data_IF_081652274375
#
_entry.id   IF_081652274375
#
_cell.length_a   1.000
_cell.length_b   1.000
_cell.length_c   1.000
_cell.angle_alpha   90.00
_cell.angle_beta   90.00
_cell.angle_gamma   90.00
#
_symmetry.space_group_name_H-M   'P 1'
#
loop_
_entity.id
_entity.type
_entity.pdbx_description
1 polymer ?
#
# COMPACT_ATOMS: atom_id res chain seq x y z
N UNK A 1 -1.14 -2.17 9.30
CA UNK A 1 -2.16 -0.53 9.14
C UNK A 1 -2.03 -0.33 7.96
N UNK A 2 -3.36 0.32 7.43
CA UNK A 2 -3.33 1.01 6.09
C UNK A 2 -2.68 2.27 6.10
N UNK A 3 -1.67 2.98 4.53
CA UNK A 3 -0.98 3.84 4.87
C UNK A 3 -1.79 4.65 3.76
N UNK A 4 -2.08 6.64 4.00
CA UNK A 4 -2.37 7.01 3.21
C UNK A 4 -1.39 8.40 2.80
N UNK A 5 -1.21 8.26 1.11
CA UNK A 5 -1.03 9.30 1.25
C UNK A 5 -1.39 10.49 1.69
N UNK A 6 -0.72 11.82 2.20
CA UNK A 6 -1.28 12.93 2.07
C UNK A 6 -1.26 13.77 1.23
N UNK A 7 -0.69 14.04 -0.02
CA UNK A 7 -1.09 14.53 -1.15
C UNK A 7 -1.97 14.44 -1.83
N UNK A 8 -2.71 13.04 -2.38
CA UNK A 8 -3.24 12.12 -2.89
C UNK A 8 -4.31 11.64 -2.65
N UNK A 9 -4.09 11.40 -1.27
CA UNK A 9 -5.58 10.64 -0.40
C UNK A 9 -5.33 9.19 -1.12
N UNK A 10 -4.56 8.48 -1.78
CA UNK A 10 -4.27 6.97 -2.00
C UNK A 10 -4.01 6.57 -0.75
N UNK A 11 -4.53 5.02 -0.39
CA UNK A 11 -4.39 4.23 0.57
C UNK A 11 -3.82 2.90 0.10
N UNK A 12 -3.08 2.40 0.86
CA UNK A 12 -2.14 1.40 0.47
C UNK A 12 -2.64 0.82 1.77
N UNK A 13 -2.50 -0.81 1.06
CA UNK A 13 -3.27 -1.94 2.45
C UNK A 13 -2.20 -2.74 2.29
N UNK A 14 -1.11 -3.20 3.16
CA UNK A 14 -0.49 -4.08 3.16
C UNK A 14 -1.12 -5.30 3.26
N UNK A 15 -2.27 -6.01 3.61
CA UNK A 15 -2.79 -7.14 3.31
C UNK A 15 -3.28 -7.01 2.16
N UNK A 16 -3.38 -6.44 1.09
CA UNK A 16 -3.74 -6.93 -0.41
C UNK A 16 -2.45 -6.28 -1.22
N UNK A 17 -1.79 -5.94 -0.45
CA UNK A 17 0.01 -5.47 -1.44
C UNK A 17 -0.83 -3.83 -2.81
N UNK A 18 -0.02 -4.41 -3.43
CA UNK A 18 0.37 -3.31 -4.54
C UNK A 18 0.37 -4.25 -6.22
N UNK A 19 -0.66 -5.07 -7.03
CA UNK A 19 0.26 -6.08 -7.93
C UNK A 19 0.03 -5.41 -9.29
N UNK A 20 -0.71 -4.45 -9.39
CA UNK A 20 -0.15 -3.96 -10.65
C UNK A 20 1.09 -3.15 -10.52
N UNK A 21 1.27 -2.62 -9.44
CA UNK A 21 2.70 -2.53 -9.55
C UNK A 21 3.45 -3.27 -8.98
N UNK A 22 3.78 -4.25 -8.92
CA UNK A 22 4.56 -5.73 -8.60
C UNK A 22 4.63 -5.71 -6.70
N UNK A 23 3.77 -5.19 -6.39
CA UNK A 23 4.03 -5.24 -4.38
C UNK A 23 3.27 -6.57 -4.27
N UNK A 24 3.56 -7.50 -3.55
CA UNK A 24 2.78 -8.82 -3.47
C UNK A 24 1.86 -8.17 -1.73
N UNK A 25 1.10 -8.78 -1.14
CA UNK A 25 0.41 -8.68 -0.15
C UNK A 25 1.53 -9.27 0.87
N UNK A 26 1.19 -8.55 2.05
CA UNK A 26 2.17 -8.87 3.14
C UNK A 26 3.20 -7.87 3.52
N UNK A 27 3.70 -6.82 2.05
CA UNK A 27 4.71 -6.11 2.10
C UNK A 27 4.36 -4.76 3.23
N UNK A 28 5.24 -4.07 4.33
CA UNK A 28 4.83 -3.41 5.00
C UNK A 28 5.75 -1.90 4.78
N UNK A 29 4.74 -1.03 4.60
CA UNK A 29 5.83 0.36 3.91
C UNK A 29 6.79 0.43 5.41
N UNK A 30 8.28 0.93 5.80
CA UNK A 30 9.27 1.02 6.78
C UNK A 30 8.77 2.67 7.25
#
# INVERSE_FOLDING_TARGET
MKYRCTVCNYVYDPEVGDPDNGIEPGTLFE
#
